data_IF_238414138326
#
_entry.id   IF_238414138326
#
_cell.length_a   1.000
_cell.length_b   1.000
_cell.length_c   1.000
_cell.angle_alpha   90.00
_cell.angle_beta   90.00
_cell.angle_gamma   90.00
#
_symmetry.space_group_name_H-M   'P 1'
#
loop_
_entity.id
_entity.type
_entity.pdbx_description
1 polymer ?
#
# COMPACT_ATOMS: atom_id res chain seq x y z
N UNK A 1 5.53 -28.48 11.62
CA UNK A 1 5.40 -27.38 12.15
C UNK A 1 6.31 -26.33 13.06
N UNK A 2 7.65 -26.38 12.44
CA UNK A 2 8.64 -24.95 12.83
C UNK A 2 8.24 -24.24 11.84
N UNK A 3 8.32 -24.44 10.53
CA UNK A 3 9.02 -23.54 9.35
C UNK A 3 7.87 -22.68 9.49
N UNK A 4 5.94 -23.39 9.91
CA UNK A 4 4.61 -21.96 9.54
C UNK A 4 5.07 -20.99 11.37
N UNK A 5 5.93 -21.78 12.31
CA UNK A 5 6.30 -20.62 13.31
C UNK A 5 7.26 -19.25 12.74
N UNK A 6 8.20 -20.08 12.39
CA UNK A 6 9.09 -19.30 11.92
C UNK A 6 8.79 -18.18 10.94
N UNK A 7 7.99 -18.86 9.50
CA UNK A 7 7.45 -17.01 8.91
C UNK A 7 6.52 -16.60 9.23
N UNK A 8 5.65 -16.87 10.55
CA UNK A 8 4.67 -16.07 11.05
C UNK A 8 5.41 -15.14 11.73
N UNK A 9 6.80 -15.43 12.47
CA UNK A 9 7.61 -14.57 13.38
C UNK A 9 8.08 -13.34 12.46
N UNK A 10 8.91 -13.97 10.98
CA UNK A 10 9.21 -13.01 9.85
C UNK A 10 8.34 -11.61 9.39
N UNK A 11 6.61 -12.43 9.62
CA UNK A 11 5.44 -11.60 8.73
C UNK A 11 5.47 -10.47 10.31
N UNK A 12 5.44 -11.06 11.65
CA UNK A 12 4.82 -9.84 12.09
C UNK A 12 6.13 -9.12 12.41
N UNK A 13 7.60 -9.49 12.37
CA UNK A 13 8.35 -8.59 12.88
C UNK A 13 8.07 -7.36 11.34
N UNK A 14 7.87 -7.85 9.65
CA UNK A 14 7.90 -7.28 8.95
C UNK A 14 6.71 -6.01 8.94
N UNK A 15 5.50 -6.78 9.79
CA UNK A 15 4.10 -6.06 9.91
C UNK A 15 4.60 -4.78 11.06
N UNK A 16 5.52 -5.19 12.25
CA UNK A 16 5.43 -3.88 13.14
C UNK A 16 6.13 -2.86 12.86
N UNK A 17 7.45 -3.40 12.01
CA UNK A 17 8.49 -3.00 10.93
C UNK A 17 7.65 -1.48 10.56
N UNK A 18 6.48 -2.25 9.15
CA UNK A 18 5.73 -0.92 9.09
C UNK A 18 4.64 -0.21 9.65
N UNK A 19 4.26 -0.74 10.15
CA UNK A 19 3.58 -0.18 11.53
C UNK A 19 4.33 1.24 11.82
N UNK A 20 5.49 0.72 12.52
CA UNK A 20 6.40 1.89 12.89
C UNK A 20 6.81 2.68 11.92
N UNK A 21 6.67 2.66 10.65
CA UNK A 21 7.28 3.25 9.77
C UNK A 21 8.93 3.29 9.18
N UNK A 22 9.20 2.43 9.97
CA UNK A 22 10.45 2.11 9.39
C UNK A 22 10.86 1.96 8.48
N UNK A 23 10.01 0.73 7.74
CA UNK A 23 9.90 0.60 6.45
C UNK A 23 8.81 0.97 5.58
N UNK A 24 8.84 1.11 4.32
CA UNK A 24 7.41 1.92 3.56
C UNK A 24 7.29 0.10 2.93
N UNK A 25 6.07 0.08 2.72
CA UNK A 25 5.04 -1.08 2.65
C UNK A 25 5.54 -0.96 1.00
N UNK A 26 5.91 -0.06 0.11
CA UNK A 26 6.38 -0.80 -1.27
C UNK A 26 7.74 -1.90 -1.12
N UNK A 27 8.93 -1.65 0.17
CA UNK A 27 9.60 -2.09 0.02
C UNK A 27 9.56 -3.23 0.97
N UNK A 28 9.16 -3.34 1.83
CA UNK A 28 8.57 -4.23 3.00
C UNK A 28 7.89 -5.81 1.99
N UNK A 29 7.38 -5.89 0.81
CA UNK A 29 6.50 -6.69 0.62
C UNK A 29 7.75 -7.57 0.12
N UNK A 30 8.58 -7.18 -1.00
CA UNK A 30 9.58 -8.09 -2.00
C UNK A 30 10.62 -8.29 -0.70
N UNK A 31 10.96 -7.86 0.09
CA UNK A 31 11.66 -8.03 1.35
C UNK A 31 11.33 -9.25 1.80
N UNK A 32 10.05 -9.40 2.33
CA UNK A 32 9.32 -10.31 2.83
C UNK A 32 9.44 -11.62 2.42
N UNK A 33 9.08 -11.29 0.83
CA UNK A 33 9.33 -12.51 -0.22
C UNK A 33 10.56 -13.28 0.01
N UNK A 34 11.38 -12.21 -0.50
CA UNK A 34 13.15 -12.61 -0.03
C UNK A 34 13.21 -13.75 0.98
N UNK A 35 12.93 -13.10 2.58
CA UNK A 35 13.40 -13.42 4.00
C UNK A 35 12.43 -15.17 3.94
N UNK A 36 11.48 -15.19 3.31
CA UNK A 36 10.16 -16.29 3.28
C UNK A 36 10.74 -16.93 2.28
N UNK A 37 11.37 -16.95 1.11
CA UNK A 37 11.72 -17.97 -0.19
C UNK A 37 13.05 -18.31 1.15
N UNK A 38 14.29 -18.14 1.10
CA UNK A 38 15.24 -18.14 2.14
C UNK A 38 15.21 -19.20 3.45
N UNK A 39 14.55 -19.27 3.95
CA UNK A 39 13.70 -20.21 5.00
C UNK A 39 12.99 -21.75 4.27
N UNK A 40 12.49 -21.29 3.16
CA UNK A 40 12.07 -22.59 2.70
C UNK A 40 12.80 -23.09 1.94
N UNK A 41 13.76 -22.70 1.17
CA UNK A 41 15.31 -23.41 0.58
C UNK A 41 16.22 -24.07 1.82
N UNK A 42 16.09 -23.21 3.25
CA UNK A 42 17.25 -23.61 4.13
C UNK A 42 16.48 -24.87 4.75
N UNK A 43 15.42 -24.81 4.48
CA UNK A 43 15.01 -26.33 5.20
C UNK A 43 14.16 -27.27 4.21
N UNK A 44 14.78 -27.38 2.78
CA UNK A 44 14.55 -28.29 1.91
C UNK A 44 13.22 -28.60 1.57
N UNK A 45 12.55 -27.66 1.79
CA UNK A 45 11.36 -27.77 1.12
C UNK A 45 10.72 -27.28 -0.25
N UNK A 46 11.70 -26.48 -0.71
CA UNK A 46 11.78 -26.08 -2.66
C UNK A 46 13.12 -26.19 -3.03
N UNK A 47 12.92 -26.13 -4.45
CA UNK A 47 14.48 -26.09 -4.96
C UNK A 47 14.76 -24.80 -5.19
N UNK A 48 16.32 -24.65 -5.59
CA UNK A 48 16.64 -23.31 -6.01
C UNK A 48 15.70 -22.63 -6.87
N UNK A 49 15.88 -23.72 -7.92
CA UNK A 49 15.02 -22.84 -9.61
C UNK A 49 13.54 -22.48 -9.12
N UNK A 50 12.67 -23.69 -8.09
CA UNK A 50 11.55 -22.95 -7.76
C UNK A 50 11.34 -21.62 -7.19
N UNK A 51 12.60 -21.30 -6.30
CA UNK A 51 12.20 -19.58 -5.52
C UNK A 51 12.66 -18.39 -6.64
N UNK A 52 13.86 -19.05 -7.82
CA UNK A 52 14.16 -18.31 -8.70
C UNK A 52 12.56 -17.85 -9.96
N UNK A 53 12.03 -19.33 -10.16
CA UNK A 53 10.91 -18.51 -10.53
C UNK A 53 9.35 -18.18 -10.14
N UNK A 54 8.92 -19.03 -8.47
CA UNK A 54 7.99 -18.25 -8.33
C UNK A 54 8.41 -16.80 -7.67
N UNK A 55 9.61 -16.68 -6.97
CA UNK A 55 9.42 -15.66 -6.22
C UNK A 55 10.33 -14.55 -6.87
N UNK A 56 11.33 -14.40 -7.71
CA UNK A 56 11.91 -13.61 -8.49
C UNK A 56 10.96 -13.28 -10.13
N UNK A 57 10.52 -14.65 -10.72
CA UNK A 57 10.50 -13.86 -11.86
C UNK A 57 8.20 -13.86 -11.67
N UNK A 58 7.49 -14.76 -11.18
CA UNK A 58 6.40 -14.44 -10.59
C UNK A 58 5.63 -13.39 -9.62
N UNK A 59 6.20 -13.17 -8.89
CA UNK A 59 6.54 -12.32 -7.86
C UNK A 59 6.76 -10.97 -8.25
N UNK A 60 7.96 -10.88 -9.44
CA UNK A 60 8.45 -9.25 -9.83
C UNK A 60 7.14 -9.23 -10.66
N UNK A 61 6.48 -9.87 -11.25
CA UNK A 61 5.59 -9.42 -12.25
C UNK A 61 4.19 -9.14 -11.58
N UNK A 62 4.13 -9.15 -10.52
CA UNK A 62 3.04 -9.25 -9.88
C UNK A 62 3.19 -8.17 -8.62
N UNK A 63 4.08 -7.54 -9.14
CA UNK A 63 4.50 -6.14 -8.10
C UNK A 63 4.68 -5.26 -8.91
N UNK A 64 4.99 -5.24 -9.97
CA UNK A 64 4.97 -4.58 -11.13
C UNK A 64 3.73 -3.46 -11.47
N UNK A 65 2.54 -4.34 -11.23
CA UNK A 65 1.10 -3.49 -11.45
C UNK A 65 1.07 -2.24 -10.43
N UNK A 66 0.83 -2.84 -9.10
CA UNK A 66 1.06 -2.21 -7.84
C UNK A 66 1.77 -0.73 -7.42
N UNK A 67 2.72 -1.01 -7.90
CA UNK A 67 3.97 -0.20 -8.45
C UNK A 67 3.54 1.14 -9.07
N UNK A 68 3.96 0.49 -10.84
CA UNK A 68 3.23 1.10 -11.71
C UNK A 68 1.90 2.35 -11.39
N UNK A 69 0.54 1.88 -10.61
CA UNK A 69 -0.37 2.27 -10.22
C UNK A 69 -0.13 3.44 -8.76
N UNK A 70 1.03 2.76 -8.56
CA UNK A 70 1.07 3.91 -6.82
C UNK A 70 1.62 4.97 -7.60
N UNK A 71 3.22 4.87 -7.98
CA UNK A 71 4.09 5.93 -8.81
C UNK A 71 3.31 7.00 -9.78
N UNK A 72 1.91 6.53 -10.37
CA UNK A 72 1.49 6.94 -11.36
C UNK A 72 -0.08 7.96 -10.44
N UNK A 73 -0.36 7.72 -9.64
CA UNK A 73 -1.10 7.92 -8.71
C UNK A 73 -0.51 8.98 -7.36
N UNK A 74 0.88 9.31 -7.39
CA UNK A 74 1.35 10.05 -6.91
C UNK A 74 2.17 11.60 -7.40
N UNK A 75 2.05 10.85 -8.79
CA UNK A 75 2.37 12.19 -9.41
C UNK A 75 1.23 12.52 -9.92
N UNK A 76 0.40 12.76 -10.57
CA UNK A 76 -1.05 12.87 -10.30
C UNK A 76 -1.26 13.62 -9.31
N UNK A 77 -1.46 12.99 -7.82
CA UNK A 77 -1.52 13.60 -6.65
C UNK A 77 -0.47 15.13 -6.77
N UNK A 78 1.14 15.21 -6.91
CA UNK A 78 1.64 15.75 -6.74
C UNK A 78 1.04 16.90 -8.04
N UNK A 79 0.68 16.52 -9.27
CA UNK A 79 0.50 17.76 -9.72
C UNK A 79 -0.74 18.17 -9.56
N UNK A 80 -1.51 17.91 -8.97
CA UNK A 80 -3.20 18.51 -8.51
C UNK A 80 -2.73 19.34 -7.30
N UNK A 81 -1.93 18.99 -6.72
CA UNK A 81 -1.44 20.20 -5.50
C UNK A 81 -0.65 21.50 -5.82
N UNK A 82 0.70 21.02 -7.09
CA UNK A 82 1.15 22.29 -7.44
C UNK A 82 0.18 23.30 -8.57
N UNK A 83 -0.56 22.58 -9.06
CA UNK A 83 -1.63 23.43 -9.74
C UNK A 83 -2.58 24.07 -8.78
N UNK A 84 -2.88 23.58 -7.74
CA UNK A 84 -3.89 24.21 -6.81
C UNK A 84 -5.31 24.30 -7.08
N UNK A 85 -5.34 22.75 -7.95
CA UNK A 85 -6.51 22.60 -8.52
C UNK A 85 -7.18 21.46 -7.49
N UNK A 86 -6.17 20.60 -6.40
CA UNK A 86 -7.10 20.30 -5.54
C UNK A 86 -7.72 21.26 -4.23
N UNK A 87 -6.89 22.14 -4.01
CA UNK A 87 -6.94 23.21 -3.31
C UNK A 87 -8.75 23.84 -3.47
N UNK A 88 -8.28 24.44 -4.65
CA UNK A 88 -9.92 25.20 -5.57
C UNK A 88 -10.73 24.34 -4.95
N UNK A 89 -10.74 22.81 -5.43
CA UNK A 89 -12.23 21.81 -5.36
C UNK A 89 -12.66 21.58 -4.17
N UNK A 90 -11.72 21.44 -3.37
CA UNK A 90 -12.02 21.56 -1.58
C UNK A 90 -12.78 22.91 -1.27
N UNK A 91 -12.42 23.75 -1.56
CA UNK A 91 -12.93 24.86 -1.44
C UNK A 91 -14.13 25.32 -1.96
N UNK A 92 -14.53 25.19 -2.97
CA UNK A 92 -15.96 25.27 -3.95
C UNK A 92 -16.57 24.87 -3.41
N UNK A 93 -15.99 23.05 -3.07
CA UNK A 93 -17.26 21.99 -2.16
C UNK A 93 -17.57 22.42 -1.09
N UNK A 94 -16.93 23.01 -0.32
CA UNK A 94 -17.53 23.83 1.20
C UNK A 94 -18.22 24.85 0.89
N UNK A 95 -18.21 25.87 0.05
CA UNK A 95 -18.95 27.00 -0.30
C UNK A 95 -19.86 26.32 -0.66
N UNK A 96 -20.47 25.40 -1.35
CA UNK A 96 -21.47 25.06 -2.20
C UNK A 96 -22.53 24.22 -0.97
N UNK A 97 -21.64 23.88 0.22
CA UNK A 97 -22.39 23.04 1.19
C UNK A 97 -22.60 23.93 2.32
N UNK A 98 -22.18 24.91 2.41
CA UNK A 98 -23.33 26.10 3.76
C UNK A 98 -22.49 26.31 4.61
N UNK A 99 -22.69 27.39 4.91
CA UNK A 99 -21.88 28.64 5.53
C UNK A 99 -21.87 27.57 7.37
N UNK A 100 -22.55 26.61 7.61
CA UNK A 100 -22.25 25.73 9.07
C UNK A 100 -21.34 24.80 9.34
N UNK A 101 -19.80 25.06 9.48
CA UNK A 101 -18.35 24.33 9.53
C UNK A 101 -19.00 22.47 10.44
N UNK A 102 -19.91 22.97 11.03
CA UNK A 102 -20.33 21.62 11.64
C UNK A 102 -21.03 20.57 10.64
N UNK A 103 -21.70 21.30 9.85
CA UNK A 103 -22.73 20.38 8.75
C UNK A 103 -21.55 20.35 7.46
N UNK A 104 -20.88 21.06 6.95
CA UNK A 104 -19.61 20.70 5.90
C UNK A 104 -18.81 19.27 6.27
N UNK A 105 -18.07 19.53 7.33
CA UNK A 105 -17.26 18.33 7.94
C UNK A 105 -17.69 16.85 8.10
N UNK A 106 -19.31 17.15 8.58
CA UNK A 106 -19.61 15.83 8.28
C UNK A 106 -20.13 15.20 6.85
N UNK A 107 -20.54 15.69 5.91
CA UNK A 107 -20.81 15.73 4.37
C UNK A 107 -19.88 15.48 4.02
N UNK A 108 -18.43 15.98 4.44
CA UNK A 108 -17.00 15.57 4.03
C UNK A 108 -16.40 14.28 4.47
N UNK A 109 -16.72 14.45 5.65
CA UNK A 109 -16.52 12.80 6.31
C UNK A 109 -16.98 11.63 5.23
N UNK A 110 -18.61 11.73 5.39
CA UNK A 110 -19.64 11.00 5.27
C UNK A 110 -18.75 10.45 3.44
N UNK A 111 -18.39 11.35 2.66
CA UNK A 111 -17.64 11.44 0.95
C UNK A 111 -16.84 10.58 0.90
N UNK A 112 -15.61 11.12 1.98
CA UNK A 112 -14.56 10.34 2.61
C UNK A 112 -14.63 8.95 2.54
N UNK A 113 -15.48 8.78 3.55
CA UNK A 113 -15.64 7.52 3.57
C UNK A 113 -16.44 6.21 2.88
N UNK A 114 -17.11 6.88 2.29
CA UNK A 114 -17.68 6.25 0.67
C UNK A 114 -16.61 6.47 -0.31
N UNK A 115 -15.82 6.63 -0.21
CA UNK A 115 -14.81 6.75 -1.39
C UNK A 115 -13.69 5.69 -0.80
N UNK A 116 -13.38 5.73 0.76
CA UNK A 116 -12.86 4.68 0.70
C UNK A 116 -13.15 3.03 1.08
N UNK A 117 -14.56 3.05 0.70
CA UNK A 117 -15.14 1.70 0.10
C UNK A 117 -14.91 1.38 -0.74
N UNK A 118 -14.27 1.64 -1.91
CA UNK A 118 -14.20 2.15 -3.42
C UNK A 118 -12.43 1.67 -3.73
N UNK A 119 -11.93 2.21 -2.17
CA UNK A 119 -10.19 1.81 -2.74
C UNK A 119 -10.12 0.18 -2.47
N UNK A 120 -9.88 -0.22 -3.73
CA UNK A 120 -9.52 -1.85 -4.16
C UNK A 120 -8.14 -2.20 -4.42
N UNK A 121 -7.38 -2.38 -4.13
CA UNK A 121 -6.40 -3.23 -4.58
C UNK A 121 -5.12 -2.95 -4.06
N UNK A 122 -3.91 -3.89 -4.02
CA UNK A 122 -2.40 -3.59 -3.02
C UNK A 122 -2.20 -2.33 -4.22
N UNK A 123 -2.02 -1.46 -4.63
CA UNK A 123 -1.40 -0.63 -5.36
C UNK A 123 -2.12 0.77 -4.60
N UNK A 124 -3.33 0.44 -4.73
CA UNK A 124 -4.08 1.50 -3.60
C UNK A 124 -4.30 1.82 -2.11
N UNK A 125 -3.87 0.57 -1.64
CA UNK A 125 -3.47 0.02 -0.13
C UNK A 125 -1.80 0.15 0.76
N UNK A 126 -0.96 0.23 -0.97
CA UNK A 126 -0.14 0.44 -0.02
C UNK A 126 0.44 1.77 -0.37
N UNK A 127 -0.53 2.75 -1.20
CA UNK A 127 -0.41 4.40 -1.26
C UNK A 127 -0.92 5.36 0.35
N UNK A 128 -2.21 4.39 0.60
CA UNK A 128 -2.53 4.82 1.59
C UNK A 128 -1.83 4.40 2.97
N UNK A 129 -1.38 3.72 2.42
CA UNK A 129 -0.08 2.75 3.84
C UNK A 129 0.86 3.48 4.20
N UNK A 130 1.52 4.24 3.04
CA UNK A 130 2.69 5.53 2.77
C UNK A 130 2.38 6.61 3.31
N UNK A 131 1.12 7.32 4.01
CA UNK A 131 0.71 8.79 3.98
C UNK A 131 0.58 8.71 5.43
#
# INVERSE_FOLDING_TARGET
MTVGLIILVVFLVAAILMFLRKLPALLALPLMAIAIAAIEVLTGKLSVQDLMQCVIADGAIRLADPIVISMFGGMLSILMQKTGVAESFVRRGAELAGDNPWVVTVIMLFIITLLFTTIGGLGAVIMVGTI
#
